data_IF_758320612621
#
_entry.id   IF_758320612621
#
_cell.length_a   1.000
_cell.length_b   1.000
_cell.length_c   1.000
_cell.angle_alpha   90.00
_cell.angle_beta   90.00
_cell.angle_gamma   90.00
#
_symmetry.space_group_name_H-M   'P 1'
#
loop_
_entity.id
_entity.type
_entity.pdbx_description
1 polymer ?
#
# COMPACT_ATOMS: atom_id res chain seq x y z
N UNK A 1 -17.42 14.67 -4.89
CA UNK A 1 -17.11 14.65 -6.63
C UNK A 1 -15.84 14.85 -6.70
N UNK A 2 -15.24 13.81 -7.94
CA UNK A 2 -13.86 13.54 -8.39
C UNK A 2 -13.59 14.39 -9.35
N UNK A 3 -12.88 15.72 -9.47
CA UNK A 3 -12.65 16.77 -10.11
C UNK A 3 -11.29 15.94 -11.01
N UNK A 4 -10.04 15.47 -10.28
CA UNK A 4 -9.23 14.87 -10.98
C UNK A 4 -8.52 13.67 -10.88
N UNK A 5 -7.91 13.06 -11.58
CA UNK A 5 -7.50 11.55 -11.62
C UNK A 5 -5.81 11.41 -12.00
N UNK A 6 -4.97 11.00 -11.27
CA UNK A 6 -4.07 10.50 -11.77
C UNK A 6 -3.82 9.42 -11.75
N UNK A 7 -3.49 8.78 -13.30
CA UNK A 7 -3.02 7.62 -12.67
C UNK A 7 -1.72 7.27 -13.66
N UNK A 8 -0.88 6.00 -12.67
CA UNK A 8 1.03 5.91 -12.53
C UNK A 8 0.17 4.63 -12.82
N UNK A 9 1.45 4.04 -14.60
CA UNK A 9 1.73 3.30 -14.69
C UNK A 9 3.23 2.61 -13.81
N UNK A 10 3.07 1.64 -13.48
CA UNK A 10 3.99 1.28 -12.42
C UNK A 10 4.94 0.49 -13.39
N UNK A 11 5.24 0.15 -14.37
CA UNK A 11 5.81 -0.48 -15.07
C UNK A 11 6.76 0.20 -15.88
N UNK A 12 6.54 1.53 -16.35
CA UNK A 12 6.85 2.44 -16.67
C UNK A 12 7.07 3.75 -16.23
N UNK A 13 6.99 4.27 -14.60
CA UNK A 13 6.83 5.16 -14.18
C UNK A 13 6.28 6.37 -14.66
N UNK A 14 5.76 6.25 -15.62
CA UNK A 14 4.97 7.23 -16.25
C UNK A 14 3.47 7.59 -15.73
N UNK A 15 3.21 9.19 -15.93
CA UNK A 15 1.86 9.36 -15.41
C UNK A 15 0.94 10.31 -16.42
N UNK A 16 -0.15 9.88 -16.30
CA UNK A 16 -0.92 10.70 -16.77
C UNK A 16 -2.37 11.04 -15.73
N UNK A 17 -2.67 12.50 -15.84
CA UNK A 17 -3.66 13.27 -15.11
C UNK A 17 -4.86 13.67 -16.00
N UNK A 18 -6.25 13.09 -15.57
CA UNK A 18 -7.36 13.56 -16.57
C UNK A 18 -8.03 14.28 -15.41
N UNK A 19 -8.06 15.35 -16.02
CA UNK A 19 -8.70 16.87 -15.00
C UNK A 19 -10.33 17.37 -15.84
N UNK A 20 -11.30 18.19 -14.93
CA UNK A 20 -12.08 18.42 -15.61
C UNK A 20 -12.19 19.55 -15.99
N UNK A 21 -10.87 20.33 -15.85
CA UNK A 21 -10.82 21.81 -15.87
C UNK A 21 -9.82 22.22 -17.03
N UNK A 22 -9.01 21.48 -16.74
CA UNK A 22 -7.86 21.48 -18.13
C UNK A 22 -6.80 20.29 -18.30
N UNK A 23 -6.13 20.66 -19.16
CA UNK A 23 -5.12 19.33 -19.68
C UNK A 23 -5.53 18.80 -20.86
N UNK A 24 -4.72 17.85 -21.26
CA UNK A 24 -4.76 16.78 -22.02
C UNK A 24 -5.84 15.80 -22.47
N UNK A 25 -6.08 15.53 -21.42
CA UNK A 25 -7.22 14.90 -20.81
C UNK A 25 -8.17 14.79 -20.25
N UNK A 26 -9.16 14.90 -21.01
CA UNK A 26 -10.63 15.84 -19.84
C UNK A 26 -11.39 14.52 -19.64
N UNK A 27 -11.64 15.05 -18.15
CA UNK A 27 -12.84 13.80 -17.50
C UNK A 27 -13.95 14.10 -17.69
N UNK A 28 -14.74 13.41 -18.06
CA UNK A 28 -15.49 13.13 -18.49
C UNK A 28 -16.62 12.30 -17.10
N UNK A 29 -16.46 11.21 -16.56
CA UNK A 29 -17.25 10.63 -15.53
C UNK A 29 -16.17 9.40 -15.16
N UNK A 30 -16.03 9.28 -13.92
CA UNK A 30 -15.23 8.03 -13.16
C UNK A 30 -15.82 7.24 -12.46
N UNK A 31 -16.83 6.07 -13.01
CA UNK A 31 -17.20 5.13 -11.66
C UNK A 31 -15.81 4.29 -10.98
N UNK A 32 -16.21 4.20 -10.24
CA UNK A 32 -14.78 3.61 -9.14
C UNK A 32 -15.13 1.79 -8.72
N UNK A 33 -16.70 1.40 -9.20
CA UNK A 33 -17.24 0.49 -8.96
C UNK A 33 -17.96 0.38 -7.56
N UNK A 34 -18.59 -0.72 -7.31
CA UNK A 34 -18.81 -0.71 -5.89
C UNK A 34 -18.40 -2.07 -5.09
N UNK A 35 -18.17 -2.04 -3.96
CA UNK A 35 -17.93 -3.39 -3.16
C UNK A 35 -18.64 -4.26 -2.97
N UNK A 36 -18.61 -5.41 -4.28
CA UNK A 36 -19.40 -6.61 -4.42
C UNK A 36 -18.70 -7.64 -2.93
N UNK A 37 -19.74 -8.63 -2.35
CA UNK A 37 -19.63 -9.70 -1.61
C UNK A 37 -19.98 -10.74 -2.06
N UNK A 38 -19.71 -11.75 -2.13
CA UNK A 38 -20.29 -13.31 -1.86
C UNK A 38 -20.73 -13.95 -0.65
N UNK A 39 -21.52 -14.15 -0.76
CA UNK A 39 -22.37 -14.37 0.46
C UNK A 39 -22.07 -16.11 0.21
N UNK A 40 -21.98 -16.87 1.23
CA UNK A 40 -21.88 -18.44 1.34
C UNK A 40 -22.92 -18.92 1.97
N UNK A 41 -23.95 -19.64 1.78
CA UNK A 41 -24.84 -19.78 2.39
C UNK A 41 -24.96 -21.36 2.83
N UNK A 42 -25.53 -21.60 4.05
CA UNK A 42 -26.12 -23.39 3.44
C UNK A 42 -27.20 -23.54 4.51
N UNK A 43 -28.31 -24.29 4.26
CA UNK A 43 -29.82 -24.65 4.55
C UNK A 43 -29.97 -26.34 5.30
N UNK A 44 -30.54 -25.94 6.23
CA UNK A 44 -30.74 -27.45 6.99
C UNK A 44 -32.41 -27.72 6.72
N UNK A 45 -32.41 -28.93 6.74
CA UNK A 45 -33.60 -29.72 6.38
C UNK A 45 -34.83 -28.47 7.49
N UNK A 46 -35.94 -28.46 7.12
CA UNK A 46 -37.18 -27.81 7.51
C UNK A 46 -36.46 -26.40 8.30
N UNK A 47 -35.11 -25.40 7.65
CA UNK A 47 -34.71 -24.27 8.21
C UNK A 47 -36.23 -23.02 7.66
N UNK A 48 -35.67 -21.98 8.18
CA UNK A 48 -36.36 -21.23 7.66
C UNK A 48 -35.09 -20.20 7.19
N UNK A 49 -35.27 -19.89 6.21
CA UNK A 49 -33.79 -19.10 5.64
C UNK A 49 -32.57 -19.92 5.64
N UNK A 50 -31.50 -19.05 5.44
CA UNK A 50 -30.38 -20.02 5.36
C UNK A 50 -29.56 -19.52 6.94
N UNK A 51 -28.32 -19.96 6.62
CA UNK A 51 -27.06 -19.80 7.55
C UNK A 51 -25.84 -19.34 6.65
N UNK A 52 -24.97 -18.22 7.24
CA UNK A 52 -24.27 -17.65 6.76
C UNK A 52 -22.81 -18.36 7.24
N UNK A 53 -21.97 -18.86 6.31
CA UNK A 53 -21.03 -19.46 7.38
C UNK A 53 -19.77 -18.57 6.53
N UNK A 54 -19.99 -17.87 5.25
CA UNK A 54 -18.34 -17.46 5.04
C UNK A 54 -18.86 -15.92 4.08
N UNK A 55 -18.39 -15.46 4.26
CA UNK A 55 -18.44 -14.01 2.89
C UNK A 55 -17.29 -13.25 2.42
N UNK A 56 -17.11 -13.44 1.27
CA UNK A 56 -15.66 -13.29 0.41
C UNK A 56 -16.13 -11.45 -0.09
N UNK A 57 -15.26 -10.75 0.01
CA UNK A 57 -15.45 -9.62 -1.18
C UNK A 57 -14.63 -9.85 -2.39
N UNK A 58 -15.74 -9.45 -3.46
CA UNK A 58 -15.08 -9.78 -4.68
C UNK A 58 -14.37 -8.15 -5.33
N UNK A 59 -13.17 -8.96 -6.46
CA UNK A 59 -13.46 -7.65 -7.41
C UNK A 59 -13.39 -6.69 -7.95
N UNK A 60 -13.01 -5.48 -7.94
CA UNK A 60 -13.72 -4.50 -8.02
C UNK A 60 -13.36 -4.01 -9.43
N UNK A 61 -14.30 -3.66 -10.51
CA UNK A 61 -14.28 -3.08 -12.07
C UNK A 61 -14.54 -1.36 -12.00
N UNK A 62 -13.47 -1.08 -12.57
CA UNK A 62 -13.85 0.62 -12.56
C UNK A 62 -13.99 1.19 -14.23
N UNK A 63 -14.62 2.16 -14.04
CA UNK A 63 -14.70 2.59 -15.56
C UNK A 63 -14.11 4.52 -15.15
N UNK A 64 -13.24 4.83 -16.47
CA UNK A 64 -12.89 6.45 -16.83
C UNK A 64 -13.27 6.27 -17.89
N UNK A 65 -13.87 7.36 -18.26
CA UNK A 65 -14.20 8.07 -19.22
C UNK A 65 -14.37 9.52 -19.80
N UNK A 66 -13.58 9.96 -20.82
CA UNK A 66 -13.68 11.42 -20.98
C UNK A 66 -13.15 12.09 -22.23
N UNK A 67 -12.40 12.55 -22.40
CA UNK A 67 -12.78 13.36 -23.83
C UNK A 67 -11.05 13.98 -24.08
N UNK A 68 -10.14 13.40 -25.43
CA UNK A 68 -9.17 14.01 -26.11
C UNK A 68 -9.50 15.36 -26.81
N UNK A 69 -9.09 16.39 -26.49
CA UNK A 69 -9.46 17.85 -27.09
C UNK A 69 -7.98 18.35 -27.51
N UNK A 70 -7.63 18.36 -28.98
CA UNK A 70 -6.62 19.48 -29.44
C UNK A 70 -6.72 19.76 -30.45
N UNK A 71 -6.44 21.43 -30.82
CA UNK A 71 -6.45 22.44 -31.55
C UNK A 71 -6.06 21.69 -33.22
N UNK A 72 -5.52 20.76 -33.18
CA UNK A 72 -5.44 19.86 -34.45
C UNK A 72 -5.37 18.51 -34.55
N UNK A 73 -5.62 18.24 -35.62
CA UNK A 73 -6.15 16.52 -35.67
C UNK A 73 -5.03 15.79 -35.42
N UNK A 74 -3.60 16.13 -35.93
CA UNK A 74 -2.08 15.80 -35.28
C UNK A 74 -2.34 15.61 -33.70
N UNK A 75 -1.92 16.67 -33.15
CA UNK A 75 -2.21 17.13 -31.55
C UNK A 75 -2.92 15.36 -31.00
N UNK A 76 -4.40 15.72 -31.72
CA UNK A 76 -5.45 14.57 -31.26
C UNK A 76 -5.10 12.84 -31.56
N UNK A 77 -4.08 12.76 -32.32
CA UNK A 77 -3.22 12.11 -32.75
C UNK A 77 -2.46 11.35 -31.82
N UNK A 78 -1.73 12.30 -31.30
CA UNK A 78 -0.48 12.52 -30.80
C UNK A 78 -0.91 11.44 -29.48
N UNK A 79 -1.86 12.35 -29.05
CA UNK A 79 -2.87 11.94 -27.76
C UNK A 79 -3.13 10.60 -27.44
N UNK A 80 -3.95 10.08 -28.34
CA UNK A 80 -4.23 8.51 -28.44
C UNK A 80 -3.05 7.55 -28.52
N UNK A 81 -2.37 7.80 -29.27
CA UNK A 81 -0.93 6.92 -29.22
C UNK A 81 -0.09 7.44 -28.01
N UNK A 82 -0.19 8.20 -27.02
CA UNK A 82 0.35 7.74 -25.73
C UNK A 82 -0.70 7.23 -25.22
N UNK A 83 -1.71 7.56 -24.91
CA UNK A 83 -2.87 6.98 -24.02
C UNK A 83 -2.62 5.48 -24.45
N UNK A 84 -2.76 5.20 -25.17
CA UNK A 84 -2.53 3.51 -25.88
C UNK A 84 -1.62 2.88 -25.78
N UNK A 85 -0.21 3.38 -25.28
CA UNK A 85 1.31 3.09 -25.21
C UNK A 85 1.16 3.00 -23.42
N UNK A 86 0.39 3.80 -22.93
CA UNK A 86 0.31 4.43 -21.43
C UNK A 86 -0.55 3.41 -20.87
N UNK A 87 -2.05 2.88 -21.36
CA UNK A 87 -2.92 1.72 -21.07
C UNK A 87 -2.70 0.59 -21.97
N UNK A 88 -1.73 -0.25 -20.94
CA UNK A 88 -1.12 -1.60 -21.56
C UNK A 88 -1.88 -2.47 -20.70
N UNK A 89 -2.48 -3.85 -21.08
CA UNK A 89 -3.31 -4.55 -20.54
C UNK A 89 -2.27 -5.83 -19.32
N UNK A 90 -1.35 -5.49 -20.01
CA UNK A 90 0.00 -6.52 -19.25
C UNK A 90 0.84 -5.74 -18.09
N UNK A 91 0.17 -4.56 -17.76
CA UNK A 91 0.67 -3.59 -16.67
C UNK A 91 -0.27 -3.08 -15.97
N UNK A 92 0.31 -3.09 -14.59
CA UNK A 92 -0.67 -2.81 -13.50
C UNK A 92 -0.70 -1.04 -13.72
N UNK A 93 -1.58 -0.30 -13.10
CA UNK A 93 -1.84 0.84 -13.29
C UNK A 93 -2.87 1.15 -11.56
N UNK A 94 -1.97 2.07 -11.00
CA UNK A 94 -2.25 3.07 -10.00
C UNK A 94 -3.24 4.01 -10.10
N UNK A 95 -4.69 4.21 -9.84
CA UNK A 95 -5.37 5.00 -10.09
C UNK A 95 -4.90 5.80 -8.83
N UNK A 96 -4.99 7.32 -8.35
CA UNK A 96 -4.85 8.18 -7.55
C UNK A 96 -6.38 9.25 -7.77
N UNK A 97 -7.04 9.31 -6.83
CA UNK A 97 -8.00 9.53 -6.79
C UNK A 97 -8.14 10.41 -4.98
N UNK A 98 -8.13 12.13 -5.04
CA UNK A 98 -7.72 12.70 -3.62
C UNK A 98 -6.51 12.23 -2.86
N UNK A 99 -6.94 11.78 -1.74
CA UNK A 99 -5.79 11.29 -1.23
C UNK A 99 -5.84 9.72 -1.22
N UNK A 100 -6.64 9.22 -2.04
CA UNK A 100 -6.45 7.50 -2.50
C UNK A 100 -6.39 7.10 -3.29
N UNK A 101 -5.73 5.83 -3.38
CA UNK A 101 -5.20 5.27 -4.90
C UNK A 101 -5.72 3.46 -4.46
N UNK A 102 -5.89 3.16 -5.82
CA UNK A 102 -6.26 1.55 -6.32
C UNK A 102 -5.50 1.29 -7.53
N UNK A 103 -5.15 0.09 -7.43
CA UNK A 103 -4.42 -0.25 -8.43
C UNK A 103 -5.25 -1.43 -9.49
N UNK A 104 -5.22 -1.52 -10.75
CA UNK A 104 -6.27 -2.17 -11.50
C UNK A 104 -5.53 -2.47 -12.67
N UNK A 105 -5.60 -3.77 -13.37
CA UNK A 105 -5.34 -4.38 -14.65
C UNK A 105 -5.90 -3.47 -15.91
N UNK A 106 -5.79 -2.77 -16.44
CA UNK A 106 -6.51 -2.39 -17.43
C UNK A 106 -7.18 -4.12 -18.20
N UNK A 107 -8.64 -3.87 -18.39
CA UNK A 107 -9.31 -5.14 -19.00
C UNK A 107 -8.99 -4.85 -20.50
N UNK A 108 -9.05 -3.94 -21.44
CA UNK A 108 -8.85 -3.71 -22.93
C UNK A 108 -7.70 -2.47 -22.68
N UNK A 109 -7.79 -2.71 -24.15
CA UNK A 109 -6.65 -1.40 -24.92
C UNK A 109 -8.23 -0.31 -24.59
N UNK A 110 -7.37 1.08 -25.00
CA UNK A 110 -8.49 2.11 -24.61
C UNK A 110 -9.76 1.69 -26.02
N UNK A 111 -10.58 2.54 -25.62
CA UNK A 111 -11.71 2.62 -26.66
C UNK A 111 -12.12 4.13 -26.83
N UNK A 112 -12.07 4.09 -28.08
CA UNK A 112 -11.84 5.49 -28.67
C UNK A 112 -13.33 5.41 -29.39
N UNK A 113 -14.53 6.87 -28.82
CA UNK A 113 -15.51 6.74 -30.14
C UNK A 113 -15.43 8.29 -30.34
N UNK A 114 -15.59 8.38 -31.66
CA UNK A 114 -15.92 9.61 -32.21
C UNK A 114 -17.03 10.50 -31.80
N UNK A 115 -16.97 11.84 -31.67
CA UNK A 115 -17.92 12.72 -31.46
C UNK A 115 -18.79 13.29 -32.73
N UNK A 116 -19.44 12.31 -32.92
CA UNK A 116 -20.30 12.89 -34.29
C UNK A 116 -21.47 14.10 -34.84
N UNK A 117 -21.59 14.81 -33.26
CA UNK A 117 -22.17 15.73 -33.44
C UNK A 117 -21.68 17.04 -33.78
N UNK A 118 -20.43 17.37 -33.77
CA UNK A 118 -19.68 18.43 -34.44
C UNK A 118 -18.96 18.37 -35.73
N UNK A 119 -18.70 17.46 -36.42
CA UNK A 119 -18.08 16.34 -37.58
C UNK A 119 -16.58 16.80 -37.33
N UNK A 120 -16.65 17.01 -35.98
CA UNK A 120 -14.67 17.57 -35.70
C UNK A 120 -14.02 16.77 -35.16
N UNK A 121 -12.77 16.35 -35.90
CA UNK A 121 -11.64 15.14 -35.35
C UNK A 121 -10.97 16.04 -34.50
N UNK A 122 -11.05 16.98 -33.61
CA UNK A 122 -10.65 17.72 -32.89
C UNK A 122 -10.43 17.22 -31.57
N UNK A 123 -11.84 16.50 -31.07
CA UNK A 123 -12.04 15.83 -29.99
C UNK A 123 -13.02 14.41 -30.02
N UNK A 124 -12.38 13.91 -29.05
CA UNK A 124 -12.43 12.49 -29.10
C UNK A 124 -12.79 11.87 -28.08
N UNK A 125 -14.26 11.06 -27.44
CA UNK A 125 -14.06 10.52 -26.29
C UNK A 125 -13.48 8.83 -26.39
N UNK A 126 -13.14 9.16 -25.34
CA UNK A 126 -12.50 7.55 -24.44
C UNK A 126 -13.12 6.86 -23.55
N UNK A 127 -12.82 6.32 -23.47
CA UNK A 127 -13.15 5.08 -22.10
C UNK A 127 -11.88 3.75 -21.87
N UNK A 128 -11.42 3.93 -20.75
CA UNK A 128 -10.78 2.74 -20.23
C UNK A 128 -11.82 2.31 -18.85
N UNK A 129 -11.27 0.21 -18.92
CA UNK A 129 -11.99 -0.54 -18.22
C UNK A 129 -10.92 -0.80 -17.74
N UNK A 130 -11.27 -1.41 -16.13
CA UNK A 130 -9.97 -1.33 -15.46
C UNK A 130 -10.85 -2.92 -14.50
N UNK A 131 -9.98 -3.92 -14.15
CA UNK A 131 -10.36 -4.61 -12.99
C UNK A 131 -9.09 -5.05 -12.12
N UNK A 132 -9.67 -4.49 -10.94
CA UNK A 132 -9.26 -4.36 -9.07
C UNK A 132 -9.08 -5.77 -8.65
N UNK A 133 -8.01 -6.69 -8.82
CA UNK A 133 -8.33 -8.13 -8.12
C UNK A 133 -8.11 -7.57 -6.55
N UNK A 134 -7.47 -6.36 -6.19
CA UNK A 134 -7.22 -6.03 -4.50
C UNK A 134 -8.21 -4.78 -4.73
N UNK A 135 -9.60 -5.25 -4.08
CA UNK A 135 -10.71 -3.80 -4.27
C UNK A 135 -10.59 -2.89 -3.40
N UNK A 136 -9.84 -2.91 -2.54
CA UNK A 136 -10.16 -2.18 -1.69
C UNK A 136 -9.28 -0.55 -2.07
N UNK A 137 -9.62 0.40 -1.30
CA UNK A 137 -8.75 1.66 -2.10
C UNK A 137 -7.54 1.31 -0.70
N UNK A 138 -6.47 2.69 -0.73
CA UNK A 138 -5.84 2.85 0.26
C UNK A 138 -5.42 3.95 -0.07
N UNK A 139 -4.77 4.42 1.19
CA UNK A 139 -3.75 5.64 1.48
C UNK A 139 -2.85 6.01 -0.14
N UNK A 140 -2.75 7.40 -0.68
CA UNK A 140 -1.99 7.98 -1.27
C UNK A 140 -0.51 7.44 -1.07
N UNK A 141 -0.24 7.55 -0.15
CA UNK A 141 1.14 7.78 0.92
C UNK A 141 1.11 6.16 1.57
N UNK A 142 1.69 5.73 1.97
CA UNK A 142 2.67 4.43 2.53
C UNK A 142 2.25 4.97 4.20
N UNK A 143 1.76 4.56 5.21
CA UNK A 143 2.64 5.36 6.24
C UNK A 143 3.63 4.30 6.68
N UNK A 144 3.87 5.06 7.67
CA UNK A 144 5.86 4.47 8.32
C UNK A 144 5.71 5.13 9.52
N UNK A 145 6.34 3.68 10.38
CA UNK A 145 6.09 3.95 12.06
C UNK A 145 7.35 3.13 12.31
N UNK A 146 7.88 3.69 13.33
CA UNK A 146 9.27 3.55 13.91
C UNK A 146 8.90 3.29 15.45
N UNK A 147 9.07 1.98 15.63
CA UNK A 147 8.75 0.87 16.91
C UNK A 147 10.13 1.45 17.88
N UNK A 148 10.73 1.83 17.72
CA UNK A 148 12.09 2.24 18.30
C UNK A 148 11.79 3.55 18.66
N UNK A 149 11.43 3.95 20.04
CA UNK A 149 12.22 5.59 20.31
C UNK A 149 13.45 5.82 20.99
N UNK A 150 13.46 7.30 20.00
CA UNK A 150 14.78 7.69 20.77
C UNK A 150 14.55 9.08 21.54
N UNK A 151 14.81 9.02 22.95
CA UNK A 151 14.56 10.30 23.74
C UNK A 151 15.66 11.13 23.44
N UNK A 152 15.23 12.56 22.87
CA UNK A 152 16.08 13.66 22.39
C UNK A 152 16.46 13.91 23.56
N UNK A 153 17.56 14.26 24.02
CA UNK A 153 17.92 15.01 25.34
C UNK A 153 18.34 16.09 24.40
N UNK A 154 18.31 17.18 23.71
CA UNK A 154 18.81 17.95 23.36
C UNK A 154 17.54 19.21 23.44
N UNK A 155 18.04 20.01 24.23
CA UNK A 155 17.08 21.35 24.71
C UNK A 155 18.11 22.57 24.73
N UNK A 156 17.01 23.46 24.76
CA UNK A 156 18.25 25.10 24.79
C UNK A 156 17.08 25.76 26.11
N UNK A 157 17.97 26.01 26.79
CA UNK A 157 19.76 26.66 26.57
C UNK A 157 20.73 25.61 26.20
N UNK A 158 21.70 25.32 25.57
CA UNK A 158 22.59 24.57 25.60
C UNK A 158 24.25 24.88 26.40
N UNK A 159 24.22 24.30 27.59
CA UNK A 159 25.19 24.08 28.27
C UNK A 159 26.22 22.83 28.28
N UNK A 160 27.06 22.84 27.69
CA UNK A 160 28.18 21.95 27.45
C UNK A 160 29.33 22.22 28.88
N UNK A 161 28.67 20.49 29.27
CA UNK A 161 30.07 20.20 30.72
C UNK A 161 31.28 20.11 29.85
N UNK A 162 32.36 20.43 30.54
CA UNK A 162 33.72 21.27 30.44
C UNK A 162 34.24 19.20 29.82
N UNK A 163 33.55 18.37 31.45
CA UNK A 163 34.09 16.84 31.27
C UNK A 163 32.77 15.73 30.97
N UNK A 164 32.00 15.80 30.49
CA UNK A 164 31.37 14.95 30.49
C UNK A 164 30.63 14.49 28.88
N UNK A 165 30.85 15.78 27.73
CA UNK A 165 30.79 15.91 26.60
C UNK A 165 29.01 16.16 26.29
N UNK A 166 28.63 16.19 25.19
CA UNK A 166 26.99 16.26 24.57
C UNK A 166 26.85 14.59 24.00
N UNK A 167 25.20 14.31 24.85
CA UNK A 167 24.50 13.25 24.62
C UNK A 167 23.78 13.74 23.94
N UNK A 168 23.21 14.09 22.35
CA UNK A 168 22.52 14.22 21.58
C UNK A 168 20.91 13.74 21.99
N UNK A 169 21.17 12.18 22.22
CA UNK A 169 20.01 11.35 22.69
C UNK A 169 20.35 10.20 23.36
N UNK A 170 19.36 9.65 24.01
CA UNK A 170 19.42 8.36 24.21
C UNK A 170 18.42 7.41 23.73
N UNK A 171 19.05 6.25 23.10
CA UNK A 171 17.60 5.46 22.81
C UNK A 171 17.39 4.58 24.18
N UNK A 172 16.28 5.48 24.61
CA UNK A 172 15.24 4.40 25.34
C UNK A 172 14.54 3.79 24.31
N UNK A 173 14.66 2.12 24.41
CA UNK A 173 13.22 1.39 23.86
C UNK A 173 12.28 1.36 24.64
N UNK A 174 11.64 2.19 24.15
CA UNK A 174 9.80 1.97 24.28
C UNK A 174 10.11 0.76 23.95
N UNK A 175 9.25 -0.17 24.31
CA UNK A 175 9.21 -2.09 24.10
C UNK A 175 8.03 -1.66 23.19
N UNK A 176 6.83 -0.78 23.17
CA UNK A 176 5.64 -1.06 22.54
C UNK A 176 5.89 0.60 21.90
N UNK A 177 5.18 0.02 20.59
CA UNK A 177 4.74 1.24 19.44
C UNK A 177 2.75 1.04 19.37
N UNK A 178 2.52 2.00 18.98
CA UNK A 178 1.06 2.35 19.28
C UNK A 178 0.79 2.67 17.59
N UNK A 179 0.16 2.13 17.06
CA UNK A 179 -0.52 1.76 15.23
C UNK A 179 -1.47 1.63 15.46
N UNK A 180 -2.27 2.65 14.56
CA UNK A 180 -3.29 3.10 14.02
C UNK A 180 -3.70 2.48 13.11
N UNK A 181 -4.39 1.77 12.38
CA UNK A 181 -5.14 1.03 11.44
C UNK A 181 -6.78 2.41 11.14
N UNK A 182 -6.73 2.87 10.59
CA UNK A 182 -8.01 3.60 9.87
C UNK A 182 -8.72 3.11 9.18
N UNK A 183 -8.30 1.80 8.59
CA UNK A 183 -9.00 1.40 7.33
C UNK A 183 -10.33 0.79 7.87
N UNK A 184 -11.04 -0.27 6.71
CA UNK A 184 -12.26 -1.05 7.13
C UNK A 184 -11.90 -2.62 7.46
N UNK A 185 -10.87 -2.86 7.22
CA UNK A 185 -10.46 -4.47 7.41
C UNK A 185 -8.58 -4.62 8.56
N UNK A 186 -8.86 -5.63 8.42
CA UNK A 186 -7.67 -6.15 9.10
C UNK A 186 -6.61 -5.77 8.40
N UNK A 187 -5.12 -5.73 8.09
CA UNK A 187 -4.37 -5.72 6.84
C UNK A 187 -2.73 -6.20 7.16
N UNK A 188 -2.50 -7.40 6.39
CA UNK A 188 -0.51 -6.95 6.47
C UNK A 188 -0.10 -6.01 6.22
N UNK A 189 1.00 -6.16 6.65
CA UNK A 189 1.89 -4.99 6.91
C UNK A 189 3.39 -5.35 6.59
N UNK A 190 4.87 -4.94 5.79
CA UNK A 190 5.95 -4.57 6.10
C UNK A 190 6.69 -4.01 7.09
N UNK A 191 7.18 -5.32 7.85
CA UNK A 191 8.45 -5.46 8.69
C UNK A 191 9.49 -4.81 8.38
N UNK A 192 10.12 -4.17 8.91
CA UNK A 192 11.79 -4.18 8.71
C UNK A 192 12.95 -4.03 10.02
N UNK A 193 13.13 -5.17 10.09
CA UNK A 193 14.66 -5.37 11.38
C UNK A 193 15.79 -4.64 10.95
N UNK A 194 16.30 -3.45 11.41
CA UNK A 194 17.72 -2.82 11.24
C UNK A 194 18.42 -3.18 12.06
N UNK A 195 19.89 -4.27 12.10
CA UNK A 195 20.56 -4.17 12.67
C UNK A 195 22.43 -3.43 12.41
N UNK A 196 22.31 -2.23 14.21
CA UNK A 196 23.40 -1.53 14.23
C UNK A 196 24.34 -2.32 14.32
N UNK A 197 24.44 -3.62 14.80
CA UNK A 197 25.69 -4.17 15.49
C UNK A 197 24.94 -5.82 15.61
N UNK A 198 25.59 -6.41 16.44
CA UNK A 198 25.04 -8.11 16.61
C UNK A 198 23.81 -7.91 17.15
N UNK A 199 22.79 -8.93 16.27
CA UNK A 199 21.47 -8.87 16.87
C UNK A 199 20.89 -10.66 16.75
N UNK A 200 20.53 -11.32 18.20
CA UNK A 200 20.06 -12.27 18.09
C UNK A 200 18.42 -12.90 17.86
N UNK A 201 18.19 -13.27 17.09
CA UNK A 201 16.60 -13.75 16.96
C UNK A 201 15.68 -11.95 17.39
N UNK A 202 15.72 -11.39 16.37
CA UNK A 202 15.12 -10.19 16.21
C UNK A 202 13.51 -11.40 16.50
N UNK A 203 12.72 -9.83 17.19
CA UNK A 203 11.24 -10.34 17.15
C UNK A 203 10.30 -9.52 16.77
N UNK A 204 8.77 -9.63 17.03
CA UNK A 204 8.19 -8.49 16.71
C UNK A 204 6.98 -9.46 17.47
N UNK A 205 5.99 -8.75 18.56
CA UNK A 205 4.38 -9.45 18.96
C UNK A 205 3.88 -8.19 18.97
N UNK A 206 2.38 -8.40 18.69
CA UNK A 206 1.40 -8.02 18.77
C UNK A 206 0.89 -8.37 19.89
N UNK A 207 0.91 -7.29 21.40
CA UNK A 207 0.39 -7.11 22.84
C UNK A 207 -1.32 -7.70 22.56
N UNK A 208 -1.95 -7.30 21.66
CA UNK A 208 -3.38 -7.42 21.61
C UNK A 208 -4.06 -8.68 21.18
N UNK A 209 -3.43 -9.22 20.03
CA UNK A 209 -3.55 -11.05 19.70
C UNK A 209 -2.64 -12.15 20.51
N UNK A 210 -1.57 -11.75 21.10
CA UNK A 210 -0.44 -12.35 21.54
C UNK A 210 0.40 -12.93 20.28
N UNK A 211 0.61 -12.44 19.41
CA UNK A 211 0.64 -13.08 18.22
C UNK A 211 2.36 -12.60 17.82
N UNK A 212 3.23 -13.10 17.09
CA UNK A 212 4.38 -12.67 17.05
C UNK A 212 5.74 -13.35 16.00
N UNK A 213 6.07 -12.68 15.45
CA UNK A 213 7.27 -13.24 14.43
C UNK A 213 8.55 -12.73 14.84
N UNK A 214 9.09 -14.18 14.54
CA UNK A 214 10.19 -14.64 15.42
C UNK A 214 11.26 -14.47 13.95
N UNK A 215 12.83 -13.75 13.87
CA UNK A 215 13.74 -14.62 12.65
C UNK A 215 14.45 -15.44 13.54
N UNK A 216 14.74 -16.58 13.47
CA UNK A 216 15.89 -17.37 14.07
C UNK A 216 17.38 -17.31 13.60
N UNK A 217 17.76 -15.95 13.48
CA UNK A 217 18.73 -15.61 12.64
C UNK A 217 19.57 -14.77 14.03
N UNK A 218 21.04 -14.87 14.04
CA UNK A 218 22.07 -13.65 14.35
C UNK A 218 22.18 -12.95 13.15
N UNK A 219 22.08 -11.53 13.51
CA UNK A 219 22.07 -10.44 12.62
C UNK A 219 23.10 -9.41 12.98
N UNK A 220 24.11 -9.58 11.50
CA UNK A 220 25.29 -8.34 11.86
C UNK A 220 25.16 -7.19 11.64
N UNK A 221 26.03 -6.47 11.73
CA UNK A 221 26.09 -4.84 11.14
C UNK A 221 25.64 -4.47 10.17
N UNK A 222 24.53 -3.89 10.16
CA UNK A 222 24.27 -3.12 8.05
C UNK A 222 23.74 -4.21 8.12
N UNK A 223 23.04 -5.45 8.16
CA UNK A 223 22.04 -6.48 8.01
C UNK A 223 20.80 -6.10 8.12
N UNK A 224 20.10 -6.12 7.32
CA UNK A 224 18.04 -5.48 7.28
C UNK A 224 17.49 -6.64 7.04
N UNK A 225 16.62 -6.76 7.77
CA UNK A 225 15.60 -7.95 6.97
C UNK A 225 13.93 -7.74 7.43
N UNK A 226 13.77 -7.86 5.91
CA UNK A 226 12.48 -7.22 5.32
C UNK A 226 11.29 -8.72 5.71
N UNK A 227 10.21 -8.19 6.44
CA UNK A 227 8.98 -9.25 6.69
C UNK A 227 8.20 -8.80 5.75
N UNK A 228 7.16 -9.14 4.58
CA UNK A 228 6.26 -9.08 4.45
C UNK A 228 4.96 -9.91 4.74
N UNK A 229 3.81 -9.21 5.63
CA UNK A 229 2.82 -10.05 5.80
C UNK A 229 1.88 -10.30 4.80
N UNK A 230 1.67 -9.43 4.08
CA UNK A 230 0.53 -8.77 3.15
C UNK A 230 0.14 -10.27 2.33
N UNK A 231 -1.60 -10.61 2.62
CA UNK A 231 -2.02 -12.03 1.87
C UNK A 231 -1.27 -12.01 0.42
N UNK A 232 -1.12 -12.43 0.05
CA UNK A 232 -0.32 -12.89 -1.35
C UNK A 232 0.89 -12.70 -2.11
N UNK A 233 1.73 -12.19 -0.86
CA UNK A 233 2.84 -11.20 -0.73
C UNK A 233 3.62 -11.69 0.17
N UNK A 234 3.32 -13.00 0.94
CA UNK A 234 4.16 -13.41 1.88
C UNK A 234 5.51 -13.33 1.51
N UNK A 235 6.75 -13.08 2.65
CA UNK A 235 7.61 -13.53 1.90
C UNK A 235 8.42 -12.36 3.34
N UNK A 236 10.41 -13.50 3.30
CA UNK A 236 10.86 -12.95 4.09
C UNK A 236 12.57 -12.48 3.66
N UNK A 237 12.71 -11.53 3.36
CA UNK A 237 13.95 -11.08 2.70
C UNK A 237 15.45 -10.76 3.39
N UNK A 238 16.49 -11.06 3.00
CA UNK A 238 17.71 -10.42 4.21
C UNK A 238 18.24 -9.98 3.09
N UNK A 239 18.48 -8.01 3.66
CA UNK A 239 19.40 -7.20 2.93
C UNK A 239 21.20 -7.31 3.63
N UNK A 240 22.24 -7.43 3.23
CA UNK A 240 23.45 -7.36 3.46
C UNK A 240 24.50 -7.01 2.55
N UNK A 241 25.48 -5.65 2.14
CA UNK A 241 25.83 -4.96 1.15
C UNK A 241 25.55 -5.12 0.27
N UNK A 242 24.17 -4.47 -0.13
CA UNK A 242 23.35 -4.56 -0.94
C UNK A 242 23.25 -5.97 -1.64
N UNK A 243 22.83 -6.92 -1.24
CA UNK A 243 22.76 -8.20 -1.57
C UNK A 243 21.70 -8.92 -1.14
N UNK A 244 20.42 -9.21 -1.80
CA UNK A 244 19.26 -9.55 -1.32
C UNK A 244 19.30 -11.30 -1.39
N UNK A 245 18.43 -11.37 -0.27
CA UNK A 245 18.81 -12.97 -0.21
C UNK A 245 17.19 -13.67 0.29
N UNK A 246 16.80 -15.55 0.15
CA UNK A 246 15.90 -15.45 0.53
C UNK A 246 15.95 -16.21 2.10
N UNK A 247 15.41 -15.33 2.97
CA UNK A 247 15.30 -15.41 4.37
C UNK A 247 14.02 -16.21 4.89
N UNK A 248 13.30 -16.79 4.32
CA UNK A 248 11.91 -17.31 4.80
C UNK A 248 12.36 -18.96 5.32
N UNK A 249 13.70 -19.76 5.40
CA UNK A 249 13.78 -20.57 6.50
C UNK A 249 14.27 -20.16 7.56
N UNK A 250 14.75 -18.81 8.01
CA UNK A 250 14.64 -18.58 9.37
C UNK A 250 13.08 -17.97 9.76
N UNK A 251 12.35 -17.73 9.31
CA UNK A 251 11.05 -17.46 10.31
C UNK A 251 11.10 -18.60 11.27
N UNK A 252 10.62 -18.07 12.59
CA UNK A 252 10.08 -19.84 13.48
C UNK A 252 9.04 -20.12 13.61
N UNK A 253 8.75 -21.45 13.61
CA UNK A 253 8.15 -22.45 13.38
C UNK A 253 6.69 -22.02 14.20
N UNK A 254 7.02 -21.64 15.58
CA UNK A 254 6.36 -20.81 16.09
C UNK A 254 5.09 -19.78 15.72
N UNK A 255 5.48 -19.02 14.97
CA UNK A 255 5.82 -17.27 14.32
C UNK A 255 3.87 -17.44 13.51
N UNK A 256 3.34 -16.48 13.82
CA UNK A 256 2.25 -16.11 13.12
C UNK A 256 2.69 -15.21 11.93
N UNK A 257 1.81 -14.87 11.11
CA UNK A 257 2.09 -13.88 10.03
C UNK A 257 0.88 -12.83 10.49
N UNK A 258 1.65 -11.41 11.29
CA UNK A 258 1.12 -10.75 11.74
C UNK A 258 0.16 -9.83 10.72
N UNK A 259 -0.96 -9.37 11.21
CA UNK A 259 -2.24 -8.01 10.31
C UNK A 259 -1.97 -6.92 12.11
N UNK A 260 -2.66 -5.97 11.34
CA UNK A 260 -2.94 -4.52 12.48
C UNK A 260 -4.37 -4.65 11.84
N UNK A 261 -4.86 -5.15 13.02
CA UNK A 261 -6.51 -4.99 13.33
C UNK A 261 -7.20 -3.53 13.02
N UNK A 262 -8.34 -3.60 12.64
CA UNK A 262 -9.00 -2.27 12.88
C UNK A 262 -8.79 -1.32 14.02
N UNK A 263 -8.42 -0.80 13.93
CA UNK A 263 -8.00 0.76 15.15
C UNK A 263 -6.65 0.38 15.98
N UNK A 264 -6.69 0.97 17.25
CA UNK A 264 -5.27 0.84 17.82
C UNK A 264 -4.47 -0.21 17.81
N UNK A 265 -3.36 -0.52 17.50
CA UNK A 265 -2.41 -1.85 17.78
C UNK A 265 -1.64 -1.35 18.95
N UNK A 266 -1.38 -2.29 19.62
CA UNK A 266 -0.03 -2.50 19.99
C UNK A 266 1.32 -3.25 19.94
N UNK A 267 2.19 -3.00 19.23
CA UNK A 267 3.66 -4.24 18.79
C UNK A 267 4.69 -3.66 19.75
N UNK A 268 4.98 -4.90 19.95
CA UNK A 268 6.43 -4.50 20.78
C UNK A 268 7.60 -5.37 20.02
N UNK A 269 8.22 -4.98 20.13
CA UNK A 269 9.79 -5.78 19.78
C UNK A 269 10.81 -6.12 20.73
N UNK A 270 11.10 -7.09 19.99
CA UNK A 270 12.50 -7.79 21.29
C UNK A 270 13.53 -8.35 20.47
N UNK A 271 14.68 -8.73 21.25
CA UNK A 271 15.65 -9.91 20.64
C UNK A 271 16.42 -10.66 21.99
N UNK A 272 17.23 -11.58 21.59
CA UNK A 272 17.13 -12.63 22.33
C UNK A 272 18.09 -12.33 23.29
N UNK A 273 19.66 -11.17 22.01
CA UNK A 273 20.82 -10.26 22.61
C UNK A 273 20.63 -9.33 21.29
N UNK A 274 20.93 -8.22 21.99
CA UNK A 274 21.81 -7.16 21.09
C UNK A 274 20.09 -6.04 20.76
N UNK A 275 19.59 -5.64 21.54
CA UNK A 275 18.02 -4.95 21.42
C UNK A 275 18.10 -3.56 21.26
N UNK A 276 19.35 -3.43 22.01
CA UNK A 276 20.05 -1.65 21.76
C UNK A 276 20.46 -1.31 20.04
N UNK A 277 20.80 -2.27 19.89
CA UNK A 277 21.37 -2.85 18.44
C UNK A 277 20.61 -2.64 17.24
N UNK A 278 19.19 -2.75 17.59
CA UNK A 278 18.11 -3.37 17.13
C UNK A 278 17.06 -1.80 16.21
N UNK A 279 16.93 -1.49 15.23
CA UNK A 279 15.71 -0.45 14.78
C UNK A 279 14.49 -1.48 14.14
N UNK A 280 13.34 -1.25 14.59
CA UNK A 280 11.96 -2.05 13.61
C UNK A 280 11.02 -0.90 13.32
N UNK A 281 11.13 -0.74 11.69
CA UNK A 281 9.91 -0.37 11.71
C UNK A 281 8.86 -1.22 10.65
N UNK A 282 7.84 -0.28 10.76
CA UNK A 282 6.49 -0.87 10.25
C UNK A 282 5.91 -0.35 8.82
N UNK A 283 5.87 -0.85 7.70
CA UNK A 283 4.84 0.03 6.75
C UNK A 283 3.52 -0.54 6.43
N UNK A 284 2.78 0.28 5.85
CA UNK A 284 1.13 -0.35 6.23
C UNK A 284 0.70 0.77 5.05
N UNK A 285 -0.46 0.04 4.50
CA UNK A 285 -1.83 0.98 3.76
C UNK A 285 -2.98 0.49 4.39
N UNK A 286 -3.63 1.57 4.69
CA UNK A 286 -4.88 1.04 5.41
C UNK A 286 -5.84 0.84 4.26
N UNK A 287 -6.94 -0.08 4.40
CA UNK A 287 -7.60 -0.53 3.25
C UNK A 287 -9.01 0.09 3.49
N UNK A 288 -9.54 0.86 2.66
CA UNK A 288 -11.22 1.32 2.45
C UNK A 288 -11.99 0.62 1.88
N UNK A 289 -13.59 0.38 2.20
CA UNK A 289 -14.01 0.18 1.01
C UNK A 289 -14.56 1.24 -0.24
N UNK A 290 -14.98 2.28 0.27
CA UNK A 290 -15.42 3.44 -0.48
C UNK A 290 -14.54 4.57 -0.48
N UNK A 291 -14.54 5.35 -0.68
CA UNK A 291 -13.92 6.99 -0.92
C UNK A 291 -15.00 8.23 -1.24
N UNK A 292 -15.09 9.33 -0.91
CA UNK A 292 -15.96 10.16 -0.95
C UNK A 292 -16.02 10.51 -2.34
N UNK A 293 -16.69 10.47 -2.90
CA UNK A 293 -16.50 10.56 -4.72
C UNK A 293 -17.43 11.88 -5.20
#
# INVERSE_FOLDING_TARGET
>A
MIESLTLTNLSINEEININMTNGEYWLGEADLGQTESDIHTFKYINQIGESVYNTSIEPRSISIQGWIAGWDENKVRQQKIKLNHFINPKQTIRLIANDYSIEFYPETSVVYSPTYEDNNNLICKFLISGYCPYPLFTDKDEHFVSVAYTKKLFHFPLIIPKDEGIMFGIRQPSLIAEVDNNGDFDIGYIIEFRAHGKVVNPILTDIGSQEFIEITKTLNNGETVIVDTREGQRRIRGILNNTESNYFKYRSLDSSWLSLAVGTNYLRYNAEEGITNLEVYIRFNPGYLEIDQ
#
